data_IF_513663029301
#
_entry.id   IF_513663029301
#
_cell.length_a   1.000
_cell.length_b   1.000
_cell.length_c   1.000
_cell.angle_alpha   90.00
_cell.angle_beta   90.00
_cell.angle_gamma   90.00
#
_symmetry.space_group_name_H-M   'P 1'
#
loop_
_entity.id
_entity.type
_entity.pdbx_description
1 polymer ?
#
# COMPACT_ATOMS: atom_id res chain seq x y z
N UNK A 1 -22.20 -16.38 -5.23
CA UNK A 1 -20.96 -14.74 -5.35
C UNK A 1 -21.12 -14.89 -6.81
N UNK A 2 -20.70 -13.16 -7.40
CA UNK A 2 -20.60 -13.35 -8.84
C UNK A 2 -19.06 -13.69 -9.21
N UNK A 3 -18.44 -13.81 -8.11
CA UNK A 3 -16.75 -13.89 -8.28
C UNK A 3 -16.80 -15.34 -7.32
N UNK A 4 -17.61 -16.10 -7.52
CA UNK A 4 -17.10 -17.44 -6.65
C UNK A 4 -15.98 -18.60 -6.88
N UNK A 5 -15.26 -18.50 -6.49
CA UNK A 5 -14.81 -18.63 -4.83
C UNK A 5 -14.27 -17.48 -4.52
N UNK A 6 -13.15 -16.40 -5.23
CA UNK A 6 -13.24 -14.95 -5.47
C UNK A 6 -12.34 -14.75 -6.54
N UNK A 7 -11.78 -13.76 -6.82
CA UNK A 7 -10.71 -13.26 -7.84
C UNK A 7 -9.14 -13.27 -7.30
N UNK A 8 -8.50 -13.88 -8.62
CA UNK A 8 -7.11 -14.56 -8.27
C UNK A 8 -6.16 -13.38 -8.57
N UNK A 9 -5.15 -13.34 -7.54
CA UNK A 9 -4.13 -12.73 -7.86
C UNK A 9 -2.90 -13.60 -8.34
N UNK A 10 -2.26 -12.95 -9.08
CA UNK A 10 -0.97 -13.32 -9.76
C UNK A 10 0.15 -13.41 -8.69
N UNK A 11 0.26 -12.59 -7.16
CA UNK A 11 1.04 -12.80 -5.79
C UNK A 11 0.21 -13.85 -5.14
N UNK A 12 -0.80 -14.41 -5.08
CA UNK A 12 -0.86 -15.33 -4.62
C UNK A 12 -0.46 -16.54 -4.93
N UNK A 13 -0.08 -16.96 -6.29
CA UNK A 13 0.04 -18.16 -6.46
C UNK A 13 1.46 -18.38 -5.78
N UNK A 14 2.92 -17.43 -5.72
CA UNK A 14 4.14 -17.54 -5.11
C UNK A 14 3.56 -18.10 -3.81
N UNK A 15 2.79 -16.97 -3.47
CA UNK A 15 2.55 -17.43 -1.74
C UNK A 15 2.27 -18.81 -1.39
N UNK A 16 1.36 -19.48 -2.52
CA UNK A 16 0.31 -20.73 -2.17
C UNK A 16 1.97 -21.53 -2.12
N UNK A 17 2.52 -21.89 -3.57
CA UNK A 17 4.02 -22.06 -3.53
C UNK A 17 4.93 -22.78 -1.99
N UNK A 18 5.05 -21.76 -1.40
CA UNK A 18 5.62 -21.40 -0.44
C UNK A 18 5.57 -22.66 0.69
N UNK A 19 4.23 -22.82 0.77
CA UNK A 19 3.48 -24.03 1.75
C UNK A 19 3.04 -24.98 1.24
N UNK A 20 1.64 -24.91 0.44
CA UNK A 20 1.17 -26.08 -0.50
C UNK A 20 1.91 -26.55 -1.51
N UNK A 21 2.73 -25.72 -1.86
CA UNK A 21 3.88 -26.09 -3.19
C UNK A 21 5.31 -26.40 -2.93
N UNK A 22 5.14 -26.71 -1.45
CA UNK A 22 6.79 -27.09 -1.03
C UNK A 22 7.75 -26.04 -1.32
N UNK A 23 7.98 -25.09 -1.78
CA UNK A 23 9.06 -24.27 -2.11
C UNK A 23 9.79 -23.87 -0.91
N UNK A 24 8.65 -23.72 0.24
CA UNK A 24 9.83 -23.14 1.69
C UNK A 24 9.23 -21.93 1.75
N UNK A 25 9.83 -21.17 3.32
CA UNK A 25 9.07 -19.81 3.06
C UNK A 25 9.99 -18.83 2.77
N UNK A 26 9.37 -17.81 1.91
CA UNK A 26 10.20 -16.82 1.67
C UNK A 26 9.83 -15.51 2.07
N UNK A 27 10.74 -14.59 2.45
CA UNK A 27 10.21 -13.14 2.75
C UNK A 27 9.56 -11.81 1.47
N UNK A 28 10.15 -12.37 0.13
CA UNK A 28 9.78 -11.99 -1.16
C UNK A 28 8.21 -11.44 -0.80
N UNK A 29 7.39 -12.03 -0.40
CA UNK A 29 6.10 -12.27 0.03
C UNK A 29 6.16 -11.97 1.63
N UNK A 30 5.18 -10.85 2.46
CA UNK A 30 5.27 -10.91 3.67
C UNK A 30 3.95 -12.03 4.15
N UNK A 31 5.15 -13.23 4.85
CA UNK A 31 4.82 -14.33 6.03
C UNK A 31 3.63 -14.45 6.05
N UNK A 32 2.91 -12.95 7.18
CA UNK A 32 1.20 -13.16 7.73
C UNK A 32 0.30 -12.93 6.35
N UNK A 33 0.43 -12.62 5.40
CA UNK A 33 -0.32 -13.13 4.11
C UNK A 33 -0.33 -14.36 3.78
N UNK A 34 1.12 -14.68 3.31
CA UNK A 34 1.59 -16.06 3.44
C UNK A 34 0.64 -17.25 3.89
N UNK A 35 0.77 -16.85 5.60
CA UNK A 35 -0.10 -18.03 6.29
C UNK A 35 -1.56 -18.00 6.34
N UNK A 36 -1.98 -16.82 5.77
CA UNK A 36 -3.67 -16.06 5.88
C UNK A 36 -4.02 -16.88 4.90
N UNK A 37 -3.50 -16.84 4.03
CA UNK A 37 -3.90 -17.49 2.52
C UNK A 37 -4.25 -18.89 2.30
N UNK A 38 -2.48 -19.09 2.73
CA UNK A 38 -2.28 -21.39 3.13
C UNK A 38 -3.10 -21.90 3.82
N UNK A 39 -3.29 -21.35 5.29
CA UNK A 39 -4.51 -21.55 6.11
C UNK A 39 -5.61 -21.75 6.03
N UNK A 40 -6.35 -20.56 5.37
CA UNK A 40 -7.49 -21.20 4.33
C UNK A 40 -7.72 -21.84 3.55
N UNK A 41 -6.79 -22.05 2.79
CA UNK A 41 -6.91 -23.02 1.38
C UNK A 41 -6.90 -24.78 2.31
N UNK A 42 -5.49 -24.49 3.09
CA UNK A 42 -5.51 -25.80 4.15
C UNK A 42 -7.01 -26.03 4.85
N UNK A 43 -7.75 -25.03 5.38
CA UNK A 43 -8.83 -25.30 6.11
C UNK A 43 -10.42 -25.78 5.51
N UNK A 44 -9.91 -25.07 3.99
CA UNK A 44 -11.01 -25.56 2.89
C UNK A 44 -10.94 -27.00 2.63
N UNK A 45 -9.82 -27.28 2.25
CA UNK A 45 -9.37 -28.59 1.94
C UNK A 45 -9.72 -29.53 3.14
N UNK A 46 -8.96 -29.54 4.64
CA UNK A 46 -9.69 -30.20 5.33
C UNK A 46 -10.88 -30.23 5.59
N UNK A 47 -11.83 -29.07 5.65
CA UNK A 47 -13.32 -29.25 5.69
C UNK A 47 -14.15 -30.02 4.59
N UNK A 48 -13.44 -30.17 3.19
CA UNK A 48 -15.00 -30.43 2.02
C UNK A 48 -13.53 -30.96 1.28
N UNK A 49 -12.67 -31.64 1.36
CA UNK A 49 -11.89 -31.87 0.06
C UNK A 49 -11.17 -31.18 -0.91
N UNK A 50 -11.85 -29.57 -0.96
CA UNK A 50 -11.61 -29.27 -2.29
C UNK A 50 -11.18 -27.89 -1.60
N UNK A 51 -10.07 -26.77 -2.48
CA UNK A 51 -9.33 -25.92 -2.07
C UNK A 51 -10.25 -24.65 -2.51
N UNK A 52 -11.15 -24.80 -3.31
CA UNK A 52 -12.08 -23.75 -3.54
C UNK A 52 -13.13 -23.14 -2.09
N UNK A 53 -13.32 -24.24 -1.35
CA UNK A 53 -13.80 -23.80 -0.38
C UNK A 53 -12.85 -23.02 0.45
N UNK A 54 -11.70 -23.08 0.62
CA UNK A 54 -10.02 -22.56 1.15
C UNK A 54 -9.87 -21.18 0.77
N UNK A 55 -10.41 -21.10 -0.32
CA UNK A 55 -10.40 -19.73 -1.40
C UNK A 55 -11.64 -18.60 -0.79
N UNK A 56 -13.16 -19.64 -0.75
CA UNK A 56 -14.13 -18.68 -0.42
C UNK A 56 -14.29 -18.30 1.27
N UNK A 57 -12.97 -18.98 2.18
CA UNK A 57 -13.09 -18.37 3.35
C UNK A 57 -11.97 -17.45 3.46
N UNK A 58 -11.09 -17.47 2.64
CA UNK A 58 -9.86 -16.36 2.78
C UNK A 58 -11.00 -15.09 2.41
N UNK A 59 -12.09 -15.24 0.83
CA UNK A 59 -12.76 -14.18 0.37
C UNK A 59 -13.22 -14.07 1.43
N UNK A 60 -13.95 -14.47 1.64
CA UNK A 60 -15.14 -14.09 3.21
C UNK A 60 -14.56 -13.58 4.29
N UNK A 61 -13.50 -13.70 4.80
CA UNK A 61 -12.92 -13.24 5.54
C UNK A 61 -12.28 -11.76 5.48
N UNK A 62 -11.84 -11.33 3.57
CA UNK A 62 -11.13 -10.34 3.86
C UNK A 62 -12.48 -9.17 3.01
N UNK A 63 -13.68 -10.25 2.79
CA UNK A 63 -14.66 -9.05 2.64
C UNK A 63 -15.15 -8.63 3.93
N UNK A 64 -15.08 -9.30 5.16
CA UNK A 64 -15.61 -8.99 6.23
C UNK A 64 -14.84 -8.04 6.75
N UNK A 65 -13.78 -7.88 7.04
CA UNK A 65 -12.64 -7.54 7.44
C UNK A 65 -12.82 -5.67 7.16
N UNK A 66 -12.80 -5.83 5.82
CA UNK A 66 -12.81 -4.58 4.75
C UNK A 66 -14.35 -3.73 5.01
N UNK A 67 -15.67 -4.57 5.31
CA UNK A 67 -16.56 -3.84 5.61
C UNK A 67 -16.51 -3.39 6.89
N UNK A 68 -15.83 -4.21 7.69
CA UNK A 68 -16.15 -3.62 9.57
C UNK A 68 -15.33 -2.60 9.07
N UNK A 69 -13.78 -2.20 8.76
CA UNK A 69 -12.82 -0.73 8.69
C UNK A 69 -13.31 0.22 7.70
N UNK A 70 -14.99 0.17 6.85
CA UNK A 70 -15.00 0.84 6.18
C UNK A 70 -16.13 1.36 6.89
N UNK A 71 -16.83 0.28 8.06
CA UNK A 71 -18.11 1.25 8.28
C UNK A 71 -17.26 1.32 9.83
N UNK A 72 -16.46 1.09 10.51
CA UNK A 72 -15.79 2.12 11.50
C UNK A 72 -15.34 3.53 11.02
N UNK A 73 -14.41 3.56 9.64
CA UNK A 73 -14.67 4.53 9.28
C UNK A 73 -15.22 5.75 9.16
N UNK A 74 -16.81 5.07 8.75
CA UNK A 74 -18.21 5.92 8.86
C UNK A 74 -18.31 6.44 10.10
N UNK A 75 -18.65 5.66 11.14
CA UNK A 75 -18.73 5.95 12.56
C UNK A 75 -17.82 6.96 12.96
N UNK A 76 -16.76 6.59 13.03
CA UNK A 76 -15.08 7.74 12.96
C UNK A 76 -16.30 9.04 12.55
N UNK A 77 -16.58 9.35 11.04
CA UNK A 77 -16.73 10.56 10.98
C UNK A 77 -17.82 10.80 11.35
N UNK A 78 -19.10 10.20 12.14
CA UNK A 78 -20.55 10.81 12.82
C UNK A 78 -19.44 10.87 14.26
N UNK A 79 -18.49 10.08 15.40
CA UNK A 79 -17.72 11.05 16.45
C UNK A 79 -17.52 11.89 16.05
N UNK A 80 -16.87 12.17 14.70
CA UNK A 80 -16.17 13.48 14.99
C UNK A 80 -17.28 14.92 13.96
N UNK A 81 -18.33 14.19 14.49
CA UNK A 81 -19.47 15.50 13.82
C UNK A 81 -19.40 16.17 12.52
N UNK A 82 -19.01 15.14 11.53
CA UNK A 82 -19.51 15.14 9.92
C UNK A 82 -21.00 14.94 9.59
N UNK A 83 -21.50 16.06 8.58
CA UNK A 83 -22.46 16.13 8.30
C UNK A 83 -22.98 14.84 7.44
N UNK A 84 -24.37 15.04 7.45
CA UNK A 84 -24.83 13.47 7.16
C UNK A 84 -24.11 13.32 5.66
N UNK A 85 -24.46 14.12 4.54
CA UNK A 85 -24.26 14.78 3.39
C UNK A 85 -22.90 13.92 3.09
N UNK A 86 -21.47 14.15 3.70
CA UNK A 86 -20.48 13.62 3.62
C UNK A 86 -20.54 12.44 3.88
N UNK A 87 -21.00 11.90 5.24
CA UNK A 87 -20.84 10.23 5.29
C UNK A 87 -21.73 9.60 4.28
N UNK A 88 -22.84 10.08 3.36
CA UNK A 88 -23.18 9.31 2.62
C UNK A 88 -22.77 9.43 1.55
N UNK A 89 -21.77 10.44 0.82
CA UNK A 89 -20.71 10.43 0.03
C UNK A 89 -19.38 9.43 -0.05
N UNK A 90 -19.09 9.44 1.38
CA UNK A 90 -18.42 8.54 1.55
C UNK A 90 -18.75 7.12 1.57
N UNK A 91 -20.16 6.90 1.87
CA UNK A 91 -20.53 5.56 1.82
C UNK A 91 -20.83 5.12 0.31
N UNK A 92 -21.01 6.03 -0.26
CA UNK A 92 -21.32 5.49 -1.58
C UNK A 92 -20.13 5.25 -2.52
N UNK A 93 -18.81 5.92 -1.96
CA UNK A 93 -17.49 5.86 -2.54
C UNK A 93 -16.99 4.63 -2.29
N UNK A 94 -16.61 4.37 -0.99
CA UNK A 94 -16.71 2.99 -0.31
C UNK A 94 -17.61 1.92 -0.43
N UNK A 95 -18.63 1.78 -0.71
CA UNK A 95 -19.68 0.60 -0.76
C UNK A 95 -19.65 0.22 -2.77
N UNK A 96 -19.88 1.59 -3.47
CA UNK A 96 -20.28 1.46 -5.24
C UNK A 96 -19.03 1.74 -6.20
N UNK A 97 -18.12 2.21 -5.17
CA UNK A 97 -16.94 2.23 -6.41
C UNK A 97 -16.57 0.73 -7.03
N UNK A 98 -16.20 0.64 -8.07
CA UNK A 98 -15.89 -0.65 -8.81
C UNK A 98 -14.80 -1.15 -8.43
N UNK A 99 -13.65 0.00 -8.07
CA UNK A 99 -12.77 -0.63 -8.19
C UNK A 99 -12.76 -1.46 -6.81
N UNK A 100 -13.44 -1.22 -5.90
CA UNK A 100 -13.46 -1.59 -4.41
C UNK A 100 -14.09 -2.84 -4.19
N UNK A 101 -15.34 -2.87 -4.81
CA UNK A 101 -16.00 -3.84 -5.43
C UNK A 101 -15.29 -5.24 -5.61
N UNK A 102 -14.06 -5.02 -6.88
CA UNK A 102 -12.98 -6.00 -7.35
C UNK A 102 -12.09 -6.38 -5.81
N UNK A 103 -11.72 -5.55 -5.58
CA UNK A 103 -9.76 -5.35 -4.18
C UNK A 103 -10.85 -6.15 -3.05
N UNK A 104 -11.93 -5.70 -2.77
CA UNK A 104 -12.72 -6.83 -1.54
C UNK A 104 -12.05 -7.82 -1.62
N UNK A 105 -12.07 -8.39 -2.99
CA UNK A 105 -12.42 -10.02 -3.16
C UNK A 105 -11.14 -10.29 -3.87
N UNK A 106 -10.22 -9.78 -4.39
CA UNK A 106 -9.14 -9.98 -4.92
C UNK A 106 -7.62 -10.80 -3.75
N UNK A 107 -7.03 -11.89 -3.96
CA UNK A 107 -6.75 -12.65 -3.14
C UNK A 107 -4.52 -11.75 -3.15
N UNK A 108 -4.71 -10.72 -2.48
CA UNK A 108 -3.72 -9.89 -2.20
C UNK A 108 -3.82 -9.45 -0.90
N UNK A 109 -2.32 -8.94 -0.57
CA UNK A 109 -2.14 -8.48 0.57
C UNK A 109 -2.10 -7.02 0.94
N UNK A 110 -2.61 -6.27 -0.22
CA UNK A 110 -2.77 -4.84 -0.46
C UNK A 110 -4.01 -4.52 0.46
N UNK A 111 -5.04 -5.31 -0.37
CA UNK A 111 -6.45 -5.33 -0.08
C UNK A 111 -6.07 -4.73 1.60
N UNK A 112 -5.90 -5.76 2.40
CA UNK A 112 -6.09 -5.93 4.04
C UNK A 112 -4.40 -4.72 4.34
N UNK A 113 -3.59 -4.75 3.87
CA UNK A 113 -2.97 -3.81 4.12
C UNK A 113 -3.72 -2.33 4.12
N UNK A 114 -4.35 -1.94 2.93
CA UNK A 114 -5.31 -0.75 3.16
C UNK A 114 -5.82 -0.75 4.13
N UNK A 115 -7.09 -1.61 4.43
CA UNK A 115 -7.94 -1.40 5.81
C UNK A 115 -7.05 -0.76 6.97
N UNK A 116 -5.47 -1.76 7.34
CA UNK A 116 -4.73 -1.94 8.35
C UNK A 116 -4.48 0.02 8.18
N UNK A 117 -4.08 0.39 7.48
CA UNK A 117 -3.62 1.95 7.41
C UNK A 117 -4.56 2.81 7.27
N UNK A 118 -5.92 2.41 6.97
CA UNK A 118 -6.66 3.92 7.10
C UNK A 118 -7.43 3.20 8.52
N UNK A 119 -7.10 2.44 9.28
CA UNK A 119 -7.27 2.19 10.41
C UNK A 119 -6.43 2.99 11.49
N UNK A 120 -4.75 2.77 10.84
CA UNK A 120 -3.60 3.55 11.81
C UNK A 120 -4.01 4.87 11.64
N UNK A 121 -4.22 5.20 10.34
CA UNK A 121 -4.96 7.05 9.84
C UNK A 121 -5.87 7.64 10.94
N UNK A 122 -7.26 6.46 11.03
CA UNK A 122 -7.96 7.25 11.84
C UNK A 122 -7.48 7.41 13.75
N UNK A 123 -6.75 6.27 14.39
CA UNK A 123 -6.16 6.22 15.19
C UNK A 123 -5.01 7.32 15.27
N UNK A 124 -4.74 7.57 14.40
CA UNK A 124 -3.83 9.07 14.96
C UNK A 124 -4.51 10.59 14.60
N UNK A 125 -5.95 10.31 13.62
CA UNK A 125 -6.65 11.40 14.03
C UNK A 125 -7.08 11.76 15.45
N UNK A 126 -7.36 10.57 15.85
CA UNK A 126 -7.81 10.79 17.37
C UNK A 126 -6.74 10.72 18.39
N UNK A 127 -5.45 10.40 18.08
CA UNK A 127 -4.06 10.71 18.82
C UNK A 127 -4.26 12.41 18.44
N UNK A 128 -4.43 13.04 18.14
CA UNK A 128 -4.24 14.53 17.68
C UNK A 128 -5.53 15.10 17.93
N UNK A 129 -6.74 14.50 18.09
CA UNK A 129 -7.63 15.48 18.26
C UNK A 129 -8.04 14.84 19.92
N UNK A 130 -7.90 13.97 20.74
CA UNK A 130 -8.69 13.88 22.08
C UNK A 130 -7.26 13.45 22.41
N UNK A 131 -5.91 13.75 22.74
CA UNK A 131 -4.94 13.20 23.03
C UNK A 131 -5.01 12.05 24.69
N UNK A 132 -5.76 13.04 25.06
CA UNK A 132 -5.96 12.38 26.80
C UNK A 132 -6.65 11.44 27.03
N UNK A 133 -7.74 11.15 26.30
CA UNK A 133 -8.54 10.04 26.15
C UNK A 133 -7.81 9.17 25.27
N UNK A 134 -7.54 9.00 24.27
CA UNK A 134 -6.36 8.22 23.78
C UNK A 134 -5.45 7.35 24.77
N UNK A 135 -4.28 8.39 25.47
CA UNK A 135 -3.18 8.08 25.80
C UNK A 135 -3.59 7.22 27.18
N UNK A 136 -4.61 8.07 28.29
CA UNK A 136 -5.37 6.73 29.10
C UNK A 136 -6.27 5.63 28.82
N UNK A 137 -6.54 5.59 27.69
CA UNK A 137 -7.54 4.17 27.21
C UNK A 137 -5.99 3.17 26.84
N UNK A 138 -5.72 2.18 28.05
CA UNK A 138 -5.00 0.88 27.72
C UNK A 138 -5.66 0.24 26.49
N UNK A 139 -6.93 0.31 25.95
CA UNK A 139 -7.45 -0.09 24.97
C UNK A 139 -7.08 0.24 23.45
N UNK A 140 -7.06 1.55 23.56
CA UNK A 140 -6.57 2.11 22.25
C UNK A 140 -5.08 2.42 22.13
N UNK A 141 -3.95 1.65 23.24
CA UNK A 141 -2.99 1.94 23.18
C UNK A 141 -2.72 0.39 22.18
N UNK A 142 -3.62 -0.51 22.94
CA UNK A 142 -3.36 -1.96 22.69
C UNK A 142 -3.34 -2.23 21.37
N UNK A 143 -4.91 -1.18 20.84
CA UNK A 143 -5.39 -1.74 19.37
C UNK A 143 -4.33 -0.77 18.41
N UNK A 144 -3.54 0.30 18.85
CA UNK A 144 -3.18 0.90 17.95
C UNK A 144 -1.43 0.46 17.60
N UNK A 145 -1.12 -0.31 18.59
CA UNK A 145 0.13 -1.52 18.53
C UNK A 145 -0.33 -2.35 17.42
N UNK A 146 -1.40 -3.33 18.04
CA UNK A 146 -1.89 -4.04 17.20
C UNK A 146 -2.03 -3.95 15.75
N UNK A 147 -2.67 -3.02 15.34
CA UNK A 147 -2.51 -2.43 13.98
C UNK A 147 -1.52 -1.96 13.46
N UNK A 148 -0.84 -1.38 14.24
CA UNK A 148 0.72 -0.70 13.08
C UNK A 148 1.38 -1.82 13.56
N UNK A 149 1.31 -3.38 13.97
CA UNK A 149 2.31 -4.66 14.17
C UNK A 149 2.11 -5.25 13.08
N UNK A 150 0.66 -5.49 12.68
CA UNK A 150 -0.08 -5.90 11.42
C UNK A 150 0.13 -5.16 10.22
N UNK A 151 -0.06 -3.92 10.10
CA UNK A 151 0.10 -2.88 8.72
C UNK A 151 1.74 -3.26 8.34
N UNK A 152 2.51 -3.42 9.34
CA UNK A 152 4.31 -3.07 8.74
C UNK A 152 4.45 -4.55 8.65
N UNK A 153 3.47 -5.68 9.07
CA UNK A 153 4.08 -7.30 8.34
C UNK A 153 3.47 -7.69 7.25
N UNK A 154 1.84 -6.81 7.26
CA UNK A 154 1.10 -7.03 5.62
C UNK A 154 2.20 -6.58 4.94
N UNK A 155 2.68 -5.11 4.86
CA UNK A 155 3.50 -4.38 4.32
C UNK A 155 5.23 -3.84 4.92
N UNK A 156 6.25 -4.44 4.36
CA UNK A 156 7.36 -3.87 4.55
C UNK A 156 7.54 -2.34 4.79
N UNK A 157 6.80 -1.86 3.52
CA UNK A 157 6.75 -0.19 3.84
C UNK A 157 6.00 0.24 4.72
N UNK A 158 5.21 -0.37 5.54
CA UNK A 158 4.36 0.20 7.10
C UNK A 158 5.17 0.51 7.59
N UNK A 159 6.75 -0.01 7.91
CA UNK A 159 7.25 0.65 8.93
C UNK A 159 7.75 2.05 8.63
N UNK A 160 8.37 2.33 7.56
CA UNK A 160 8.64 3.33 6.72
C UNK A 160 7.59 4.66 6.94
N UNK A 161 6.64 4.60 7.02
CA UNK A 161 5.22 5.15 7.38
C UNK A 161 5.55 5.60 8.87
N UNK A 162 5.90 4.46 9.52
CA UNK A 162 6.34 5.09 10.63
C UNK A 162 7.13 5.94 11.24
N UNK A 163 8.30 5.26 10.65
CA UNK A 163 9.71 6.34 10.77
C UNK A 163 8.95 7.35 10.24
N UNK A 164 8.50 7.78 9.33
CA UNK A 164 8.28 9.22 8.40
C UNK A 164 7.65 9.75 9.81
N UNK A 165 6.28 9.57 10.05
CA UNK A 165 5.53 10.01 10.79
C UNK A 165 5.87 10.24 12.82
N UNK A 166 6.88 9.27 12.93
CA UNK A 166 7.36 9.55 14.29
C UNK A 166 7.65 10.80 14.57
N UNK A 167 8.73 11.53 13.89
CA UNK A 167 9.45 11.99 14.77
C UNK A 167 8.34 13.93 14.97
N UNK A 168 6.99 13.59 14.20
CA UNK A 168 5.95 14.68 13.62
C UNK A 168 5.43 14.52 14.70
N UNK A 169 4.96 13.23 15.16
CA UNK A 169 3.75 12.79 16.03
C UNK A 169 4.15 13.27 17.26
N UNK A 170 5.48 12.64 17.58
CA UNK A 170 6.73 12.88 19.25
C UNK A 170 6.17 14.10 19.08
N UNK A 171 6.94 15.50 18.44
CA UNK A 171 6.63 16.50 18.50
C UNK A 171 5.91 17.49 18.61
N UNK A 172 4.85 17.05 18.08
CA UNK A 172 3.35 17.81 18.03
C UNK A 172 2.38 17.35 19.49
N UNK A 173 2.76 15.92 20.21
CA UNK A 173 1.94 15.49 20.96
C UNK A 173 3.10 16.00 22.38
N UNK A 174 3.02 17.35 22.39
CA UNK A 174 2.70 17.58 23.83
C UNK A 174 1.84 16.97 24.81
N UNK A 175 2.83 16.64 26.31
CA UNK A 175 2.46 15.73 27.32
C UNK A 175 2.22 14.26 26.97
N UNK A 176 2.43 13.85 25.80
CA UNK A 176 2.14 12.15 25.56
C UNK A 176 3.32 11.85 24.77
N UNK A 177 4.15 12.77 24.77
CA UNK A 177 5.61 12.35 23.83
C UNK A 177 6.25 10.84 24.23
N UNK A 178 6.65 10.67 25.64
CA UNK A 178 7.29 9.48 26.12
C UNK A 178 5.96 8.17 25.96
N UNK A 179 4.80 8.65 26.20
CA UNK A 179 3.75 7.62 25.81
C UNK A 179 3.79 7.50 24.25
N UNK A 180 3.54 8.12 23.29
CA UNK A 180 3.79 7.97 22.04
C UNK A 180 5.11 7.67 21.61
N UNK A 181 6.28 8.08 22.00
CA UNK A 181 7.36 7.09 21.49
C UNK A 181 7.70 5.87 22.16
N UNK A 182 7.27 5.61 23.16
CA UNK A 182 6.80 3.60 23.81
C UNK A 182 5.93 3.02 22.91
N UNK A 183 5.13 3.85 22.33
CA UNK A 183 3.75 3.09 21.12
C UNK A 183 4.29 2.82 20.08
N UNK A 184 5.18 3.74 19.46
CA UNK A 184 5.59 3.32 18.38
C UNK A 184 6.92 2.43 18.08
N UNK A 185 7.78 2.47 19.59
CA UNK A 185 9.06 2.16 19.15
C UNK A 185 8.24 0.48 19.77
N UNK A 186 6.67 0.54 20.24
CA UNK A 186 6.64 -1.12 20.80
C UNK A 186 6.26 -1.96 19.32
N UNK A 187 5.77 -0.93 18.29
CA UNK A 187 5.39 -1.17 17.11
C UNK A 187 6.94 -1.79 16.10
N UNK A 188 7.59 -0.58 16.63
CA UNK A 188 8.75 -1.39 15.09
C UNK A 188 9.41 -2.29 15.74
N UNK A 189 9.55 -2.39 17.13
CA UNK A 189 10.18 -3.38 18.00
C UNK A 189 9.61 -4.98 17.61
N UNK A 190 8.16 -5.13 18.06
CA UNK A 190 7.59 -5.96 17.69
C UNK A 190 7.44 -6.45 15.88
N UNK A 191 8.11 -5.61 15.82
CA UNK A 191 7.48 -6.07 13.94
C UNK A 191 9.25 -6.71 13.64
N UNK A 192 9.96 -5.53 14.18
CA UNK A 192 11.47 -6.18 13.81
C UNK A 192 11.67 -7.39 14.35
N UNK A 193 11.43 -8.19 15.00
CA UNK A 193 11.46 -9.47 16.21
C UNK A 193 11.03 -10.18 15.17
N UNK A 194 9.72 -9.97 14.81
CA UNK A 194 8.97 -10.69 13.68
C UNK A 194 9.59 -11.18 12.23
N UNK A 195 9.63 -10.22 11.60
CA UNK A 195 10.51 -10.19 10.50
C UNK A 195 11.66 -9.76 10.26
N UNK A 196 12.21 -10.41 11.66
CA UNK A 196 14.01 -10.90 11.89
C UNK A 196 13.90 -12.13 12.72
N UNK A 197 14.20 -12.10 14.33
CA UNK A 197 14.84 -13.58 14.60
C UNK A 197 13.83 -14.70 14.61
N UNK A 198 12.31 -14.46 14.33
CA UNK A 198 11.21 -15.41 14.33
C UNK A 198 10.96 -15.66 12.89
N UNK A 199 11.46 -14.98 11.87
CA UNK A 199 11.34 -15.17 10.65
C UNK A 199 12.27 -16.30 10.63
N UNK A 200 13.45 -15.58 10.60
CA UNK A 200 14.78 -16.61 10.60
C UNK A 200 14.55 -18.42 11.07
N UNK A 201 14.01 -18.28 12.62
CA UNK A 201 13.87 -19.21 13.34
C UNK A 201 12.98 -20.21 12.41
N UNK A 202 12.03 -19.31 11.59
CA UNK A 202 11.01 -20.62 10.62
C UNK A 202 11.81 -20.90 8.99
N UNK A 203 12.95 -20.49 9.40
CA UNK A 203 13.82 -20.76 7.56
C UNK A 203 13.37 -20.14 6.72
N UNK A 204 12.86 -18.67 6.83
CA UNK A 204 12.25 -17.95 6.33
C UNK A 204 13.55 -17.41 5.02
N UNK A 205 13.49 -17.62 3.83
CA UNK A 205 15.00 -16.85 2.90
C UNK A 205 14.75 -15.25 3.09
N UNK A 206 15.51 -14.50 3.08
CA UNK A 206 15.44 -13.08 3.27
C UNK A 206 14.62 -12.61 1.94
N UNK A 207 14.51 -11.22 1.65
CA UNK A 207 13.86 -11.25 0.38
C UNK A 207 14.72 -10.37 -0.27
N UNK A 208 14.92 -10.50 -1.87
CA UNK A 208 16.37 -10.03 -2.34
C UNK A 208 16.37 -8.67 -2.55
N UNK A 209 17.73 -8.16 -2.24
CA UNK A 209 17.64 -7.14 -2.11
C UNK A 209 17.40 -6.17 -3.48
N UNK A 210 17.68 -6.88 -4.16
CA UNK A 210 17.07 -5.63 -5.80
C UNK A 210 15.84 -5.51 -5.57
N UNK A 211 14.88 -5.47 -4.91
CA UNK A 211 13.48 -5.08 -4.91
C UNK A 211 13.47 -3.90 -4.24
N UNK A 212 14.40 -3.21 -3.44
CA UNK A 212 14.17 -1.55 -3.32
C UNK A 212 15.32 -0.97 -4.62
N UNK A 213 15.81 -1.38 -5.58
CA UNK A 213 16.83 -1.22 -6.88
C UNK A 213 15.90 -0.84 -7.68
N UNK A 214 14.59 -0.76 -7.39
CA UNK A 214 13.96 -0.13 -9.07
C UNK A 214 14.50 1.00 -9.60
N UNK A 215 14.19 1.84 -9.11
CA UNK A 215 14.47 3.44 -9.49
C UNK A 215 16.48 3.16 -9.86
N UNK A 216 17.31 3.02 -9.18
CA UNK A 216 18.59 3.21 -9.51
C UNK A 216 19.21 2.35 -10.99
N UNK A 217 18.10 1.07 -11.31
CA UNK A 217 18.57 -0.22 -12.27
C UNK A 217 17.57 0.30 -12.87
N UNK A 218 16.53 1.13 -13.04
CA UNK A 218 15.75 1.51 -14.20
C UNK A 218 16.64 2.82 -14.95
N UNK A 219 17.33 3.92 -13.83
CA UNK A 219 18.08 5.15 -14.59
C UNK A 219 19.03 4.92 -15.00
N UNK A 220 20.04 3.91 -14.78
CA UNK A 220 20.89 3.62 -15.73
C UNK A 220 21.08 2.42 -16.64
N UNK A 221 19.96 1.68 -16.91
CA UNK A 221 19.51 0.85 -17.96
C UNK A 221 19.30 1.98 -18.92
N UNK A 222 18.10 3.00 -18.43
CA UNK A 222 17.93 4.31 -19.67
C UNK A 222 18.91 4.32 -20.28
N UNK A 223 19.81 4.85 -19.72
CA UNK A 223 21.27 6.08 -20.23
C UNK A 223 21.88 4.79 -20.57
N UNK A 224 22.45 3.79 -20.97
CA UNK A 224 22.96 2.56 -21.38
C UNK A 224 22.44 2.17 -22.80
N UNK A 225 20.68 2.55 -23.08
CA UNK A 225 20.94 2.44 -23.93
C UNK A 225 20.25 2.96 -24.59
N UNK A 226 19.79 4.44 -24.25
CA UNK A 226 19.24 5.74 -24.90
C UNK A 226 20.51 7.00 -25.11
N UNK A 227 21.83 6.94 -24.58
CA UNK A 227 22.62 7.72 -24.21
C UNK A 227 24.54 6.51 -24.32
N UNK A 228 24.54 5.35 -24.51
CA UNK A 228 25.42 4.73 -24.22
C UNK A 228 26.98 5.28 -24.42
N UNK A 229 27.16 6.63 -25.06
CA UNK A 229 28.23 7.14 -25.36
C UNK A 229 28.36 8.42 -24.11
N UNK A 230 28.03 8.36 -23.31
CA UNK A 230 28.12 9.07 -21.93
C UNK A 230 28.32 8.24 -21.01
N UNK A 231 28.48 7.25 -21.09
CA UNK A 231 29.50 6.24 -19.96
C UNK A 231 30.16 5.61 -20.58
N UNK A 232 31.53 5.49 -19.65
CA UNK A 232 32.78 4.93 -20.00
C UNK A 232 32.54 3.18 -20.03
N UNK A 233 33.73 3.19 -20.99
CA UNK A 233 34.04 1.64 -21.14
C UNK A 233 34.37 1.08 -19.78
N UNK A 234 34.94 1.69 -18.80
CA UNK A 234 35.44 1.19 -17.49
C UNK A 234 34.39 1.41 -16.82
N UNK A 235 33.14 2.11 -16.47
CA UNK A 235 31.82 2.47 -15.61
C UNK A 235 30.70 1.51 -16.64
N UNK A 236 30.86 0.85 -17.96
CA UNK A 236 30.04 0.06 -18.07
C UNK A 236 30.80 -1.54 -18.00
N UNK A 237 32.11 -1.68 -17.63
CA UNK A 237 32.62 -3.04 -17.30
C UNK A 237 32.23 -3.27 -15.83
N UNK A 238 32.07 -1.98 -15.21
CA UNK A 238 31.32 -2.23 -13.39
C UNK A 238 29.85 -2.14 -13.71
N UNK A 239 29.72 -1.63 -14.30
CA UNK A 239 28.05 -1.78 -14.03
C UNK A 239 27.25 -3.03 -14.62
N UNK A 240 28.26 -3.65 -16.09
CA UNK A 240 27.63 -5.45 -16.16
C UNK A 240 28.36 -6.22 -15.35
N UNK A 241 29.35 -6.11 -14.25
CA UNK A 241 28.76 -7.31 -13.39
C UNK A 241 28.08 -7.21 -12.53
N UNK A 242 26.96 -5.64 -12.44
CA UNK A 242 25.67 -6.01 -11.54
C UNK A 242 24.50 -6.23 -12.43
N UNK A 243 24.70 -6.02 -13.40
CA UNK A 243 23.65 -6.13 -14.54
C UNK A 243 23.97 -5.94 -15.70
N UNK A 244 23.58 -7.45 -16.37
CA UNK A 244 24.10 -7.99 -17.46
C UNK A 244 24.10 -7.22 -18.89
N UNK A 245 24.28 -6.94 -20.16
CA UNK A 245 23.66 -6.21 -20.84
C UNK A 245 22.98 -7.17 -21.62
N UNK A 246 22.52 -8.27 -21.84
CA UNK A 246 21.48 -8.82 -22.11
C UNK A 246 20.27 -8.79 -21.17
N UNK A 247 20.74 -8.35 -20.16
CA UNK A 247 18.72 -7.51 -19.11
C UNK A 247 18.92 -6.41 -19.46
N UNK A 248 20.19 -5.46 -19.87
CA UNK A 248 20.21 -4.04 -20.03
C UNK A 248 19.30 -3.45 -21.30
N UNK A 249 19.67 -4.27 -22.28
CA UNK A 249 18.96 -4.22 -24.01
C UNK A 249 17.11 -4.99 -23.97
N UNK A 250 16.36 -5.11 -22.67
CA UNK A 250 15.52 -5.35 -22.21
C UNK A 250 14.51 -4.37 -21.45
N UNK A 251 14.93 -3.01 -21.91
CA UNK A 251 14.56 -1.66 -21.10
C UNK A 251 13.75 -1.56 -21.52
N UNK A 252 12.51 -1.38 -20.65
CA UNK A 252 11.26 -0.71 -20.77
C UNK A 252 10.95 0.26 -19.65
N UNK A 253 10.66 1.77 -20.23
CA UNK A 253 10.12 3.22 -19.54
C UNK A 253 9.37 3.25 -18.45
N UNK A 254 8.68 1.95 -18.94
CA UNK A 254 7.01 1.87 -17.73
C UNK A 254 7.12 0.67 -16.69
N UNK A 255 8.22 -0.54 -17.14
CA UNK A 255 8.44 -1.46 -16.09
C UNK A 255 9.49 -1.82 -15.85
N UNK A 256 9.96 -2.13 -14.44
CA UNK A 256 11.75 -2.50 -14.22
C UNK A 256 11.69 -3.86 -14.38
N UNK A 257 10.64 -4.43 -14.50
CA UNK A 257 10.76 -5.97 -14.12
C UNK A 257 11.76 -6.67 -14.45
N UNK A 258 11.96 -6.78 -16.01
CA UNK A 258 12.81 -7.27 -17.35
C UNK A 258 14.31 -6.92 -16.99
N UNK A 259 14.64 -5.66 -16.43
CA UNK A 259 15.94 -5.35 -16.27
C UNK A 259 16.53 -6.00 -14.92
N UNK A 260 15.67 -5.68 -14.01
CA UNK A 260 15.78 -6.23 -12.99
C UNK A 260 15.91 -8.03 -12.61
N UNK A 261 15.50 -8.33 -13.55
CA UNK A 261 15.69 -10.17 -13.47
C UNK A 261 17.31 -10.35 -13.51
N UNK A 262 18.35 -9.45 -14.36
CA UNK A 262 19.28 -9.79 -14.53
C UNK A 262 20.16 -9.40 -13.84
N UNK A 263 19.80 -8.95 -12.28
CA UNK A 263 20.64 -7.75 -11.72
C UNK A 263 21.21 -9.24 -10.39
N UNK A 264 22.29 -8.68 -10.15
CA UNK A 264 23.51 -9.88 -9.76
C UNK A 264 23.53 -9.29 -8.21
N UNK A 265 22.56 -9.73 -7.24
CA UNK A 265 22.30 -9.48 -6.09
C UNK A 265 23.18 -10.06 -5.11
N UNK A 266 23.51 -11.25 -5.19
CA UNK A 266 24.97 -11.48 -4.48
C UNK A 266 26.04 -10.82 -4.49
N UNK A 267 26.79 -10.40 -6.00
CA UNK A 267 27.79 -9.31 -6.21
C UNK A 267 27.77 -8.59 -4.94
N UNK A 268 26.34 -7.51 -5.88
CA UNK A 268 25.64 -6.25 -4.63
C UNK A 268 25.71 -6.50 -3.61
N UNK A 269 25.25 -7.31 -2.93
CA UNK A 269 25.03 -8.02 -1.52
C UNK A 269 26.60 -7.41 -0.90
N UNK A 270 27.63 -8.33 -1.69
CA UNK A 270 28.95 -8.03 -1.45
C UNK A 270 30.26 -6.69 -1.54
N UNK A 271 29.27 -6.60 -1.99
CA UNK A 271 30.14 -4.96 -3.28
C UNK A 271 29.27 -3.69 -3.67
N UNK A 272 28.01 -3.42 -2.95
CA UNK A 272 27.48 -2.31 -3.33
C UNK A 272 27.88 -1.02 -3.61
N UNK A 273 29.01 -0.69 -3.01
CA UNK A 273 29.69 0.70 -3.38
C UNK A 273 29.77 1.02 -4.77
N UNK A 274 30.88 0.14 -5.50
CA UNK A 274 30.97 1.12 -7.03
C UNK A 274 29.69 0.73 -7.82
N UNK A 275 29.09 0.03 -7.40
CA UNK A 275 27.31 0.36 -7.74
C UNK A 275 27.25 1.66 -7.96
N UNK A 276 26.87 2.30 -6.79
CA UNK A 276 26.49 3.35 -6.57
C UNK A 276 27.69 4.91 -6.88
N UNK A 277 29.10 4.79 -6.75
CA UNK A 277 29.39 5.30 -7.45
C UNK A 277 29.69 5.54 -8.67
N UNK A 278 29.46 4.52 -9.71
CA UNK A 278 28.64 5.26 -10.69
C UNK A 278 27.41 5.31 -11.32
N UNK A 279 26.66 4.81 -11.03
CA UNK A 279 25.27 5.45 -11.08
C UNK A 279 25.25 6.85 -10.49
N UNK A 280 25.83 7.49 -9.41
CA UNK A 280 25.91 8.73 -8.82
C UNK A 280 26.56 9.54 -10.26
N UNK A 281 27.63 9.14 -10.58
CA UNK A 281 28.81 9.72 -11.34
C UNK A 281 28.49 9.60 -12.82
N UNK A 282 27.39 8.65 -13.20
CA UNK A 282 26.47 9.09 -14.73
C UNK A 282 25.33 9.64 -14.50
N UNK A 283 25.00 9.53 -13.42
CA UNK A 283 23.75 10.56 -12.82
C UNK A 283 23.64 11.84 -13.13
N UNK A 284 24.75 12.37 -12.69
CA UNK A 284 25.55 13.88 -12.69
C UNK A 284 25.71 14.14 -14.39
N UNK A 285 26.04 13.46 -15.16
CA UNK A 285 26.54 13.54 -16.53
C UNK A 285 25.22 13.94 -17.14
N UNK A 286 24.32 12.51 -16.39
CA UNK A 286 22.55 12.45 -17.68
C UNK A 286 21.51 13.16 -16.78
N UNK A 287 21.47 13.74 -16.19
CA UNK A 287 20.42 14.19 -15.16
C UNK A 287 19.19 14.35 -15.61
N UNK A 288 19.11 14.98 -16.77
CA UNK A 288 17.51 14.74 -17.52
C UNK A 288 17.46 13.31 -17.81
N UNK A 289 17.98 12.48 -18.30
CA UNK A 289 17.79 10.88 -18.45
C UNK A 289 17.48 10.56 -16.99
N UNK A 290 18.10 10.68 -15.78
CA UNK A 290 17.61 10.22 -14.18
C UNK A 290 16.23 10.72 -14.20
N UNK A 291 15.72 11.94 -14.49
CA UNK A 291 14.76 12.70 -14.23
C UNK A 291 14.01 11.82 -14.72
N UNK A 292 13.76 11.67 -16.20
CA UNK A 292 13.03 10.97 -16.85
C UNK A 292 12.56 9.71 -16.82
N UNK A 293 13.45 8.97 -16.41
CA UNK A 293 13.42 7.57 -15.75
C UNK A 293 12.49 7.49 -14.81
N UNK A 294 13.07 8.25 -13.82
CA UNK A 294 12.14 8.23 -12.46
C UNK A 294 10.11 8.69 -12.97
N UNK A 295 10.26 9.52 -13.77
CA UNK A 295 9.26 10.14 -13.83
C UNK A 295 8.01 9.19 -14.67
N UNK A 296 8.91 8.46 -15.52
CA UNK A 296 7.82 7.30 -16.26
C UNK A 296 7.93 5.84 -15.87
N UNK A 297 8.72 5.92 -14.61
CA UNK A 297 7.80 5.03 -13.84
C UNK A 297 6.69 5.35 -12.54
N UNK A 298 6.33 6.99 -12.26
CA UNK A 298 5.87 7.48 -11.15
C UNK A 298 4.99 8.78 -11.69
N UNK A 299 4.69 9.18 -12.90
CA UNK A 299 3.96 9.83 -13.57
C UNK A 299 2.49 9.73 -13.26
N UNK A 300 2.17 8.39 -13.25
CA UNK A 300 0.68 8.22 -13.19
C UNK A 300 0.48 8.15 -11.55
N UNK A 301 1.01 8.39 -10.78
CA UNK A 301 0.41 9.06 -9.41
C UNK A 301 0.58 10.28 -9.24
N UNK A 302 0.83 11.27 -10.04
CA UNK A 302 0.50 12.61 -10.11
C UNK A 302 -0.22 13.37 -11.28
N UNK A 303 -0.48 12.94 -11.96
CA UNK A 303 -1.11 12.43 -13.37
C UNK A 303 -2.36 12.19 -13.88
N UNK A 304 -4.26 12.50 -13.73
CA UNK A 304 -5.20 11.86 -13.95
C UNK A 304 -5.64 11.61 -15.66
N UNK A 305 -4.60 11.98 -16.45
CA UNK A 305 -4.56 11.44 -17.66
C UNK A 305 -3.40 10.52 -18.70
N UNK A 306 -3.07 9.86 -17.30
CA UNK A 306 -2.01 8.99 -17.60
C UNK A 306 -2.96 7.60 -16.97
N UNK A 307 -2.76 6.68 -18.01
CA UNK A 307 -3.19 5.19 -17.28
C UNK A 307 -1.90 4.51 -18.16
N UNK A 308 -1.33 3.51 -17.29
CA UNK A 308 -0.22 3.08 -17.60
C UNK A 308 -0.80 1.78 -18.65
N UNK A 309 0.07 1.84 -19.55
CA UNK A 309 -0.72 1.42 -21.10
C UNK A 309 -0.12 -0.22 -20.59
N UNK A 310 0.94 -0.43 -19.74
CA UNK A 310 1.26 -1.74 -19.35
C UNK A 310 0.80 -3.03 -18.74
N UNK A 311 0.38 -2.23 -17.66
CA UNK A 311 -0.44 -3.35 -16.83
C UNK A 311 -2.01 -2.70 -16.59
N UNK A 312 -2.44 -2.38 -17.03
CA UNK A 312 -3.93 -1.77 -17.44
C UNK A 312 -5.23 -2.55 -16.23
N UNK A 313 -4.95 -3.90 -16.04
CA UNK A 313 -5.63 -4.86 -15.81
C UNK A 313 -5.62 -4.66 -14.02
N UNK A 314 -6.63 -4.30 -13.34
CA UNK A 314 -7.15 -5.12 -11.89
C UNK A 314 -6.81 -6.54 -12.21
N UNK A 315 -5.69 -7.45 -11.38
CA UNK A 315 -5.39 -8.91 -11.65
C UNK A 315 -7.04 -9.77 -11.67
N UNK A 316 -7.79 -9.68 -12.69
CA UNK A 316 -9.54 -10.31 -12.37
C UNK A 316 -8.88 -11.67 -13.20
N UNK A 317 -8.40 -11.94 -13.94
CA UNK A 317 -7.71 -13.49 -14.62
C UNK A 317 -6.79 -13.71 -14.69
N UNK A 318 -5.90 -13.75 -12.98
CA UNK A 318 -5.17 -14.10 -12.32
C UNK A 318 -4.51 -15.64 -12.62
N UNK A 319 -3.71 -15.88 -11.74
CA UNK A 319 -2.59 -17.33 -11.83
C UNK A 319 -3.07 -18.31 -11.96
N UNK A 320 -4.51 -18.73 -11.37
CA UNK A 320 -5.29 -20.08 -11.61
C UNK A 320 -6.48 -19.99 -12.44
N UNK A 321 -6.29 -19.29 -13.47
CA UNK A 321 -7.32 -19.76 -14.60
C UNK A 321 -6.52 -20.17 -15.70
N UNK A 322 -5.41 -20.50 -15.75
CA UNK A 322 -4.34 -21.17 -16.82
C UNK A 322 -4.26 -22.55 -16.05
N UNK A 323 -4.15 -23.62 -17.10
CA UNK A 323 -4.39 -25.18 -16.12
C UNK A 323 -2.13 -25.12 -15.35
N UNK A 324 -1.74 -24.60 -16.38
CA UNK A 324 -0.11 -24.93 -15.92
C UNK A 324 -0.01 -24.45 -14.35
N UNK A 325 -0.96 -23.26 -14.27
CA UNK A 325 -0.17 -22.54 -13.04
C UNK A 325 -1.27 -22.93 -11.74
N UNK A 326 -2.32 -23.82 -12.20
CA UNK A 326 -3.99 -24.14 -11.22
C UNK A 326 -3.20 -26.01 -10.97
N UNK A 327 -2.37 -25.97 -9.87
CA UNK A 327 -2.05 -27.18 -9.13
C UNK A 327 -2.91 -27.30 -8.32
N UNK A 328 -3.48 -26.64 -7.16
CA UNK A 328 -4.77 -26.73 -7.01
C UNK A 328 -6.22 -27.11 -7.45
N UNK A 329 -6.51 -27.28 -8.80
CA UNK A 329 -7.77 -27.58 -9.58
C UNK A 329 -8.91 -26.42 -8.70
N UNK A 330 -8.27 -24.95 -8.48
CA UNK A 330 -8.87 -23.75 -7.68
C UNK A 330 -10.45 -23.35 -9.28
N UNK A 331 -11.61 -23.65 -9.32
CA UNK A 331 -12.46 -23.19 -10.48
C UNK A 331 -13.27 -22.09 -10.06
N UNK A 332 -13.30 -21.20 -10.71
CA UNK A 332 -14.28 -19.73 -10.60
C UNK A 332 -15.59 -20.38 -11.46
N UNK A 333 -16.85 -19.97 -10.79
CA UNK A 333 -17.75 -20.20 -10.95
C UNK A 333 -18.98 -19.51 -10.52
N UNK A 334 -19.65 -18.62 -11.85
CA UNK A 334 -20.30 -17.61 -11.09
C UNK A 334 -21.75 -17.67 -11.54
N UNK A 335 -22.72 -17.25 -9.99
CA UNK A 335 -23.88 -17.20 -9.94
C UNK A 335 -24.64 -16.24 -10.82
N UNK A 336 -23.46 -14.86 -11.33
CA UNK A 336 -23.91 -13.83 -11.41
C UNK A 336 -23.53 -13.48 -12.71
N UNK A 337 -23.23 -13.60 -14.33
CA UNK A 337 -23.00 -13.64 -15.37
C UNK A 337 -22.81 -12.21 -15.63
N UNK A 338 -23.72 -11.55 -15.80
CA UNK A 338 -24.03 -10.07 -15.65
C UNK A 338 -22.86 -9.37 -14.92
N UNK A 339 -23.12 -9.78 -13.69
CA UNK A 339 -22.27 -8.60 -12.89
C UNK A 339 -21.22 -9.44 -12.51
N UNK A 340 -20.36 -10.50 -12.72
CA UNK A 340 -18.91 -10.46 -13.52
C UNK A 340 -18.23 -10.43 -14.49
N UNK A 341 -19.24 -10.03 -15.77
CA UNK A 341 -19.07 -9.52 -16.53
C UNK A 341 -18.61 -7.69 -16.42
N UNK A 342 -19.56 -7.37 -15.73
CA UNK A 342 -18.99 -6.10 -15.47
C UNK A 342 -18.04 -5.69 -14.67
N UNK A 343 -17.77 -6.34 -13.71
CA UNK A 343 -16.58 -6.31 -12.71
C UNK A 343 -15.32 -6.41 -14.19
N UNK A 344 -15.53 -7.63 -14.91
CA UNK A 344 -14.46 -8.27 -15.70
C UNK A 344 -14.12 -6.56 -16.37
N UNK A 345 -15.15 -6.01 -17.00
CA UNK A 345 -14.60 -4.69 -17.72
C UNK A 345 -14.38 -3.76 -17.57
N UNK A 346 -14.45 -3.03 -15.80
CA UNK A 346 -13.98 -2.51 -14.84
C UNK A 346 -12.48 -2.89 -14.81
N UNK A 347 -11.84 -4.05 -15.30
CA UNK A 347 -10.74 -4.55 -14.83
C UNK A 347 -9.79 -4.46 -16.44
N UNK A 348 -10.51 -5.02 -17.58
CA UNK A 348 -10.18 -5.64 -19.08
C UNK A 348 -10.15 -4.08 -19.67
N UNK A 349 -11.00 -3.68 -19.61
CA UNK A 349 -11.46 -2.65 -20.69
C UNK A 349 -11.64 -1.12 -20.01
N UNK A 350 -11.41 -1.12 -18.75
CA UNK A 350 -11.18 0.11 -18.05
C UNK A 350 -12.32 1.39 -17.90
N UNK A 351 -13.90 0.43 -18.55
CA UNK A 351 -15.06 1.36 -18.63
C UNK A 351 -15.47 2.14 -17.95
N UNK A 352 -14.85 2.98 -16.70
CA UNK A 352 -14.78 3.43 -15.57
C UNK A 352 -14.08 4.53 -16.04
N UNK A 353 -12.76 4.53 -16.51
CA UNK A 353 -12.22 5.42 -17.27
C UNK A 353 -12.94 6.42 -18.37
N UNK A 354 -13.83 6.22 -19.28
CA UNK A 354 -14.58 6.65 -19.87
C UNK A 354 -16.04 6.99 -20.03
N UNK A 355 -16.14 7.38 -18.11
CA UNK A 355 -17.03 7.78 -17.72
C UNK A 355 -16.75 9.62 -17.36
N UNK A 356 -16.67 10.57 -17.53
CA UNK A 356 -15.98 11.99 -16.78
C UNK A 356 -16.78 12.26 -15.71
N UNK A 357 -15.53 12.44 -15.00
CA UNK A 357 -15.58 12.72 -13.66
C UNK A 357 -15.06 11.39 -12.76
N UNK A 358 -15.48 10.08 -12.87
CA UNK A 358 -15.36 8.92 -12.18
C UNK A 358 -14.35 8.45 -12.79
N UNK A 359 -13.52 8.61 -13.86
CA UNK A 359 -12.27 8.67 -14.44
C UNK A 359 -11.14 9.51 -13.46
N UNK A 360 -11.66 10.59 -13.33
CA UNK A 360 -10.37 11.15 -12.13
C UNK A 360 -10.80 10.57 -11.20
N UNK A 361 -12.17 10.32 -10.21
CA UNK A 361 -11.89 10.15 -8.80
C UNK A 361 -11.38 8.71 -8.66
N UNK A 362 -11.37 7.70 -9.72
CA UNK A 362 -10.89 6.47 -9.75
C UNK A 362 -9.86 6.05 -10.26
N UNK A 363 -8.82 7.32 -10.85
CA UNK A 363 -7.61 7.00 -11.01
C UNK A 363 -7.06 7.12 -9.83
N UNK A 364 -5.42 6.58 -10.29
CA UNK A 364 -4.60 5.95 -9.61
C UNK A 364 -3.89 7.77 -8.72
N UNK A 365 -3.92 8.65 -9.51
CA UNK A 365 -3.51 10.21 -9.32
C UNK A 365 -4.36 10.81 -7.76
N UNK A 366 -5.70 10.03 -8.14
CA UNK A 366 -7.05 11.06 -7.45
C UNK A 366 -6.42 11.02 -5.64
N UNK A 367 -5.80 9.84 -5.10
CA UNK A 367 -5.32 10.45 -3.54
C UNK A 367 -4.21 11.36 -3.57
N UNK A 368 -3.49 11.81 -4.41
CA UNK A 368 -2.13 12.72 -4.22
C UNK A 368 -2.58 13.69 -4.31
N UNK A 369 -4.12 14.21 -5.30
CA UNK A 369 -4.56 15.38 -5.03
C UNK A 369 -5.90 15.39 -3.88
N UNK A 370 -6.15 14.99 -3.39
CA UNK A 370 -6.58 14.87 -2.39
C UNK A 370 -5.83 15.06 -1.27
N UNK A 371 -4.82 14.50 -0.97
CA UNK A 371 -3.91 14.81 -0.13
C UNK A 371 -2.88 16.33 -0.46
N UNK A 372 -2.71 16.76 -1.04
CA UNK A 372 -2.49 18.03 -1.50
C UNK A 372 -3.57 19.00 -1.10
N UNK A 373 -4.68 19.04 -1.46
CA UNK A 373 -6.08 20.07 -1.57
C UNK A 373 -6.40 19.88 0.05
N UNK A 374 -6.42 18.91 0.51
CA UNK A 374 -6.67 18.83 2.12
C UNK A 374 -5.63 19.10 2.95
N UNK A 375 -4.65 18.92 2.59
CA UNK A 375 -3.05 19.34 3.22
C UNK A 375 -2.89 20.83 3.04
N UNK A 376 -2.90 21.29 1.74
CA UNK A 376 -3.36 23.03 1.84
C UNK A 376 -4.35 23.96 2.39
N UNK A 377 -5.28 22.78 2.50
CA UNK A 377 -6.49 23.43 3.12
C UNK A 377 -6.08 23.43 4.45
N UNK A 378 -6.11 22.49 5.08
CA UNK A 378 -5.45 22.69 6.83
C UNK A 378 -4.60 23.12 7.04
N UNK A 379 -3.27 23.82 6.04
CA UNK A 379 -2.47 24.50 6.09
C UNK A 379 -2.63 26.21 6.58
N UNK A 380 -3.83 25.97 5.23
CA UNK A 380 -4.19 27.62 4.93
C UNK A 380 -5.23 28.17 6.25
N UNK A 381 -6.20 26.88 6.75
CA UNK A 381 -7.17 27.13 8.16
C UNK A 381 -6.30 27.05 9.30
N UNK A 382 -4.56 26.57 9.61
CA UNK A 382 -3.46 26.63 10.83
C UNK A 382 -3.97 25.52 11.44
N UNK A 383 -4.39 24.20 10.68
CA UNK A 383 -4.76 22.85 11.90
C UNK A 383 -3.60 21.74 11.68
N UNK A 384 -3.03 22.34 12.27
CA UNK A 384 -1.10 21.79 11.69
C UNK A 384 -1.24 20.61 12.26
N UNK A 385 -1.84 19.95 12.80
CA UNK A 385 -2.21 18.61 14.18
C UNK A 385 -2.66 17.84 12.74
N UNK A 386 -3.65 18.51 12.41
CA UNK A 386 -4.58 17.20 11.36
C UNK A 386 -3.50 17.08 9.97
N UNK A 387 -2.65 17.76 9.78
CA UNK A 387 -1.40 17.20 8.58
C UNK A 387 -0.70 15.68 9.11
N UNK A 388 -0.48 16.14 10.22
CA UNK A 388 -0.24 14.20 10.76
C UNK A 388 -0.92 13.01 10.53
N UNK A 389 -2.13 12.70 10.42
CA UNK A 389 -2.49 11.80 9.35
C UNK A 389 -2.05 11.37 8.85
N UNK A 390 -2.14 12.66 7.52
CA UNK A 390 -1.74 13.10 6.22
C UNK A 390 -0.16 12.37 5.76
N UNK A 391 0.95 12.73 6.92
CA UNK A 391 1.53 12.18 6.34
C UNK A 391 2.13 10.73 6.18
N UNK A 392 1.23 9.48 7.24
CA UNK A 392 1.56 8.56 6.82
C UNK A 392 1.16 8.20 5.37
N UNK A 393 0.02 8.45 5.18
CA UNK A 393 -0.87 8.55 3.46
C UNK A 393 0.49 9.29 2.32
N UNK A 394 1.33 10.15 3.00
CA UNK A 394 2.34 10.94 1.71
C UNK A 394 3.49 10.04 1.77
N UNK A 395 3.80 8.83 2.99
CA UNK A 395 4.83 8.17 3.20
C UNK A 395 4.65 7.05 2.29
N UNK A 396 3.82 6.57 2.38
CA UNK A 396 2.96 5.29 1.40
C UNK A 396 3.14 5.21 0.16
N UNK A 397 2.15 6.73 -0.39
CA UNK A 397 2.41 7.22 -1.87
C UNK A 397 3.85 7.74 -2.48
N UNK A 398 4.64 8.19 -1.27
CA UNK A 398 6.36 8.24 -1.57
C UNK A 398 6.66 7.24 -2.01
N UNK A 399 6.45 5.96 -1.22
CA UNK A 399 6.87 4.78 -1.60
C UNK A 399 6.60 3.55 -2.98
N UNK A 400 5.51 4.25 -3.54
CA UNK A 400 4.68 3.85 -4.50
C UNK A 400 5.62 4.81 -5.43
N UNK A 401 6.02 6.23 -6.01
CA UNK A 401 6.93 6.22 -6.69
C UNK A 401 8.48 5.51 -6.74
N UNK A 402 8.99 4.87 -5.91
CA UNK A 402 10.13 3.98 -5.82
C UNK A 402 9.30 2.05 -6.32
N UNK A 403 7.92 2.14 -6.46
CA UNK A 403 7.97 1.01 -7.42
C UNK A 403 8.42 0.68 -8.76
N UNK A 404 8.46 -0.90 -8.76
CA UNK A 404 8.72 -1.15 -10.28
C UNK A 404 8.13 -1.27 -11.20
N UNK A 405 6.62 -0.70 -11.31
CA UNK A 405 5.81 0.01 -12.50
C UNK A 405 4.54 0.31 -11.71
N UNK A 406 3.71 1.42 -12.46
CA UNK A 406 2.61 2.40 -12.19
C UNK A 406 1.35 1.20 -12.21
N UNK A 407 0.88 1.15 -10.96
CA UNK A 407 -0.32 0.18 -11.40
C UNK A 407 -1.37 0.76 -9.77
N UNK A 408 -2.79 0.45 -10.32
CA UNK A 408 -3.79 0.70 -9.36
C UNK A 408 -3.86 -0.13 -7.94
N UNK A 409 -2.75 -1.33 -7.97
CA UNK A 409 -2.44 -2.13 -6.98
C UNK A 409 -2.20 -1.26 -6.00
N UNK A 410 -1.46 -0.33 -6.39
CA UNK A 410 -0.25 -0.03 -5.27
C UNK A 410 -0.67 1.41 -5.06
N UNK A 411 -1.74 2.05 -5.72
CA UNK A 411 -2.61 2.98 -5.20
C UNK A 411 -4.39 2.67 -4.37
N UNK A 412 -4.42 1.41 -4.60
CA UNK A 412 -5.66 0.80 -3.76
C UNK A 412 -5.44 1.35 -2.35
N UNK A 413 -4.54 0.75 -1.34
CA UNK A 413 -4.41 1.44 0.03
C UNK A 413 -4.46 2.82 0.17
N UNK A 414 -4.39 3.60 -0.59
CA UNK A 414 -4.62 5.26 -0.32
C UNK A 414 -5.53 5.81 -1.08
N UNK A 415 -6.46 4.83 -2.16
CA UNK A 415 -8.00 5.31 -2.54
C UNK A 415 -8.74 5.05 -1.68
N UNK A 416 -8.69 4.09 -0.71
CA UNK A 416 -9.64 4.02 0.82
C UNK A 416 -9.87 4.83 1.54
N UNK A 417 -8.76 5.48 1.85
CA UNK A 417 -8.13 6.72 2.68
C UNK A 417 -8.84 7.81 2.21
N UNK A 418 -9.58 7.67 0.87
CA UNK A 418 -9.59 9.20 0.29
C UNK A 418 -10.94 10.03 1.18
N UNK A 419 -12.16 9.21 1.27
CA UNK A 419 -13.60 9.67 2.38
C UNK A 419 -12.75 10.24 3.75
N UNK A 420 -11.96 9.60 4.26
CA UNK A 420 -11.57 9.74 5.48
C UNK A 420 -10.73 11.19 5.33
N UNK A 421 -9.20 11.04 4.45
CA UNK A 421 -8.39 12.49 4.46
C UNK A 421 -9.73 13.29 4.16
N UNK A 422 -10.60 13.26 3.26
CA UNK A 422 -11.94 14.24 2.87
C UNK A 422 -12.26 15.24 4.39
N UNK A 423 -12.52 13.90 5.11
CA UNK A 423 -13.26 14.14 6.72
C UNK A 423 -12.65 15.61 7.51
N UNK A 424 -11.34 15.44 7.02
CA UNK A 424 -10.13 16.38 8.54
C UNK A 424 -11.06 18.02 8.21
N UNK A 425 -11.43 18.02 6.90
CA UNK A 425 -11.37 19.50 6.64
C UNK A 425 -12.76 20.23 7.36
N UNK A 426 -13.56 18.94 7.69
CA UNK A 426 -15.10 19.00 7.94
C UNK A 426 -15.17 18.70 9.52
N UNK A 427 -14.17 18.70 10.36
CA UNK A 427 -13.91 18.15 11.76
C UNK A 427 -13.81 19.85 12.42
N UNK A 428 -15.12 19.68 13.08
CA UNK A 428 -15.49 20.88 14.30
C UNK A 428 -14.83 20.79 14.98
N UNK A 429 -14.17 22.14 15.57
CA UNK A 429 -13.19 21.97 16.80
C UNK A 429 -14.25 22.19 18.17
N UNK A 430 -13.87 21.51 18.71
CA UNK A 430 -14.57 21.74 20.13
C UNK A 430 -14.05 23.08 20.96
N UNK A 431 -15.41 24.37 20.72
CA UNK A 431 -14.92 25.44 21.01
C UNK A 431 -14.52 25.59 22.65
N UNK A 432 -13.24 25.56 22.92
CA UNK A 432 -12.50 25.97 23.80
C UNK A 432 -13.08 27.61 24.43
N UNK A 433 -13.87 28.19 24.23
CA UNK A 433 -14.92 29.45 23.77
C UNK A 433 -15.95 29.11 24.89
N UNK A 434 -16.36 28.07 25.57
CA UNK A 434 -17.40 27.60 25.86
C UNK A 434 -17.03 26.53 27.13
N UNK A 435 -15.99 26.05 27.47
CA UNK A 435 -15.62 25.45 28.39
C UNK A 435 -14.98 27.01 29.21
N UNK A 436 -14.02 27.88 29.20
CA UNK A 436 -13.62 29.61 29.70
C UNK A 436 -14.66 30.24 30.21
N UNK A 437 -16.11 29.81 29.46
CA UNK A 437 -17.23 31.08 29.98
C UNK A 437 -17.87 29.86 31.07
N UNK A 438 -17.77 29.05 31.35
CA UNK A 438 -18.33 28.20 32.62
C UNK A 438 -17.63 28.03 33.52
N UNK A 439 -15.67 28.04 33.37
CA UNK A 439 -15.04 28.91 34.37
C UNK A 439 -15.54 29.93 35.14
N UNK A 440 -15.35 31.08 33.74
CA UNK A 440 -15.32 32.57 34.40
C UNK A 440 -16.73 32.53 34.95
N UNK A 441 -17.76 31.82 35.09
CA UNK A 441 -19.44 31.88 35.72
C UNK A 441 -19.23 31.36 37.39
N UNK A 442 -18.52 30.12 37.08
CA UNK A 442 -18.29 29.68 38.65
C UNK A 442 -17.03 30.61 39.80
N UNK A 443 -16.50 31.48 38.99
CA UNK A 443 -15.51 32.51 39.68
C UNK A 443 -16.46 33.79 40.24
N UNK A 444 -17.44 33.84 39.55
CA UNK A 444 -18.71 35.15 40.33
C UNK A 444 -19.89 34.69 40.77
N UNK A 445 -20.15 33.78 41.73
CA UNK A 445 -21.22 32.84 42.16
C UNK A 445 -20.03 32.52 43.75
#
# INVERSE_FOLDING_TARGET
MATYPGIYSYDAYPQVLQILGGEGLSAHHPLIHTFLLNGCLYAGHWLTGDYNTGMLIYTVVQIFFMASVFSYALDRMKVYKISLFIRVLSYLFLAFSPINQIWVCLTTKDTIFGGLLLLVFLDIVDMVLDSEVFYSSKYRLARFIVLGIFMCLFRNQGIYLIFLAAPFLIWALKGYRKKCALVLFAVVLSTKIFTGPISSWMGAKPANPREALSVPIQQIARVLVQEPDSVTDEEKEIIYRYLPEEYISQYNASVSDAVKEGFNAKYFKENPMPFFKVWASVGLRNFSAYVDSFLYGSCGYFYTDYSPYWVQFILYDGSWTSEEFNFLKIERNTLFPAYDNYLRKVSTELIQEKIPVVSVILNEAFPFLTLIFVGGYLFYIKRYKLLLPLLVIFGFWGTNLLGPVIVMRYAFPIVICVPSMVSLIFIQQKDKRLLLSKEKGKERL
#
